data_IF_578430716858
#
_entry.id   IF_578430716858
#
_cell.length_a   1.000
_cell.length_b   1.000
_cell.length_c   1.000
_cell.angle_alpha   90.00
_cell.angle_beta   90.00
_cell.angle_gamma   90.00
#
_symmetry.space_group_name_H-M   'P 1'
#
loop_
_entity.id
_entity.type
_entity.pdbx_description
1 polymer ?
#
# COMPACT_ATOMS: atom_id res chain seq x y z
N UNK A 1 -22.56 -10.37 -18.44
CA UNK A 1 -21.86 -11.00 -16.78
C UNK A 1 -22.84 -10.62 -15.68
N UNK A 2 -22.03 -11.32 -14.90
CA UNK A 2 -23.23 -11.42 -13.57
C UNK A 2 -23.34 -9.68 -13.08
N UNK A 3 -24.19 -9.20 -13.06
CA UNK A 3 -24.69 -8.18 -12.27
C UNK A 3 -23.86 -7.60 -11.01
N UNK A 4 -23.66 -9.38 -10.26
CA UNK A 4 -22.55 -9.05 -9.16
C UNK A 4 -21.55 -8.20 -9.35
N UNK A 5 -20.72 -8.55 -10.62
CA UNK A 5 -19.18 -8.13 -10.62
C UNK A 5 -19.49 -6.42 -11.04
N UNK A 6 -20.65 -5.70 -11.10
CA UNK A 6 -20.80 -4.10 -11.21
C UNK A 6 -21.05 -4.04 -9.35
N UNK A 7 -21.08 -4.41 -8.09
CA UNK A 7 -21.19 -4.34 -6.99
C UNK A 7 -19.77 -4.53 -6.41
N UNK A 8 -19.10 -4.99 -6.91
CA UNK A 8 -18.03 -5.45 -6.54
C UNK A 8 -17.39 -4.63 -5.34
N UNK A 9 -17.15 -3.60 -6.41
CA UNK A 9 -16.19 -2.26 -5.67
C UNK A 9 -17.37 -1.46 -4.42
N UNK A 10 -18.35 -1.25 -4.61
CA UNK A 10 -19.25 -0.72 -3.76
C UNK A 10 -19.42 -1.87 -2.36
N UNK A 11 -19.30 -3.17 -2.72
CA UNK A 11 -19.58 -4.05 -1.71
C UNK A 11 -17.91 -4.33 -1.04
N UNK A 12 -16.71 -4.25 -1.48
CA UNK A 12 -15.38 -3.91 -1.14
C UNK A 12 -15.48 -2.79 -0.13
N UNK A 13 -15.82 -1.99 -0.96
CA UNK A 13 -15.50 -0.64 -0.02
C UNK A 13 -16.05 -0.20 1.27
N UNK A 14 -17.85 -1.14 1.63
CA UNK A 14 -18.16 -1.22 2.58
C UNK A 14 -17.84 -2.50 3.82
N UNK A 15 -17.03 -3.36 2.77
CA UNK A 15 -16.32 -4.10 3.87
C UNK A 15 -17.71 -5.54 3.95
N UNK A 16 -18.31 -5.94 3.02
CA UNK A 16 -19.21 -6.74 2.84
C UNK A 16 -19.03 -8.07 2.00
N UNK A 17 -17.55 -7.72 1.50
CA UNK A 17 -16.94 -8.82 0.44
C UNK A 17 -15.70 -8.05 0.78
N UNK A 18 -14.97 -8.81 0.33
CA UNK A 18 -12.78 -8.85 0.53
C UNK A 18 -12.80 -9.34 -1.14
N UNK A 19 -13.47 -10.24 -1.55
CA UNK A 19 -13.16 -11.31 -2.92
C UNK A 19 -14.28 -11.43 -3.68
N UNK A 20 -14.14 -11.76 -5.03
CA UNK A 20 -15.51 -12.34 -6.08
C UNK A 20 -15.59 -13.54 -5.92
N UNK A 21 -14.86 -14.28 -5.18
CA UNK A 21 -15.29 -15.57 -4.76
C UNK A 21 -16.42 -15.54 -3.50
N UNK A 22 -16.16 -14.65 -3.04
CA UNK A 22 -17.44 -14.45 -1.69
C UNK A 22 -18.55 -14.13 -2.44
N UNK A 23 -17.99 -12.83 -3.29
CA UNK A 23 -19.44 -12.64 -3.78
C UNK A 23 -20.36 -13.64 -4.35
N UNK A 24 -19.51 -14.02 -5.26
CA UNK A 24 -20.31 -15.27 -6.33
C UNK A 24 -21.29 -16.20 -5.62
N UNK A 25 -20.44 -17.03 -4.06
CA UNK A 25 -21.27 -17.56 -3.04
C UNK A 25 -22.39 -17.17 -2.56
N UNK A 26 -22.39 -15.67 -2.53
CA UNK A 26 -23.57 -15.23 -1.42
C UNK A 26 -24.80 -15.57 -1.97
N UNK A 27 -26.11 -15.91 -1.28
CA UNK A 27 -26.96 -16.30 -1.77
C UNK A 27 -27.78 -15.18 -2.55
N UNK A 28 -28.33 -15.24 -3.67
CA UNK A 28 -29.22 -14.19 -4.48
C UNK A 28 -30.30 -13.32 -3.49
N UNK A 29 -30.87 -13.60 -2.86
CA UNK A 29 -31.78 -13.05 -1.59
C UNK A 29 -30.89 -12.36 -0.78
N UNK A 30 -29.53 -12.44 -0.39
CA UNK A 30 -28.60 -12.06 0.16
C UNK A 30 -27.97 -10.86 -0.11
N UNK A 31 -27.55 -11.02 -1.65
CA UNK A 31 -27.36 -10.15 -2.63
C UNK A 31 -28.10 -9.13 -2.85
N UNK A 32 -29.61 -9.38 -3.12
CA UNK A 32 -30.51 -8.43 -3.32
C UNK A 32 -30.59 -7.04 -2.16
N UNK A 33 -31.00 -7.98 -0.66
CA UNK A 33 -30.68 -7.35 0.50
C UNK A 33 -29.73 -6.19 0.47
N UNK A 34 -28.42 -7.17 0.26
CA UNK A 34 -27.07 -6.34 0.39
C UNK A 34 -27.30 -4.92 -0.93
N UNK A 35 -27.56 -5.00 -1.87
CA UNK A 35 -27.87 -4.28 -3.25
C UNK A 35 -28.88 -2.89 -2.33
N UNK A 36 -29.95 -3.50 -2.30
CA UNK A 36 -31.16 -2.22 -1.47
C UNK A 36 -30.13 -1.98 -0.24
N UNK A 37 -29.99 -2.08 0.58
CA UNK A 37 -29.20 -1.54 1.64
C UNK A 37 -27.50 -0.52 1.26
N UNK A 38 -27.17 -0.81 0.22
CA UNK A 38 -26.09 -0.21 -0.50
C UNK A 38 -27.19 1.31 -1.13
N UNK A 39 -28.27 1.05 -1.85
CA UNK A 39 -28.80 2.08 -2.84
C UNK A 39 -29.79 2.75 -1.58
N UNK A 40 -30.18 2.84 -0.87
CA UNK A 40 -30.71 3.49 0.96
C UNK A 40 -30.01 4.34 1.10
N UNK A 41 -28.17 4.19 1.15
CA UNK A 41 -27.06 4.52 1.62
C UNK A 41 -26.56 5.54 0.50
N UNK A 42 -27.08 5.76 -0.53
CA UNK A 42 -27.08 6.72 -1.39
C UNK A 42 -25.62 5.85 -2.60
N UNK A 43 -25.17 5.11 -2.05
CA UNK A 43 -24.49 3.82 -3.13
C UNK A 43 -24.82 3.07 -4.18
N UNK A 44 -24.47 3.74 -5.54
CA UNK A 44 -24.81 2.62 -6.69
C UNK A 44 -23.85 2.20 -7.53
N UNK A 45 -23.84 1.11 -7.97
CA UNK A 45 -22.63 0.68 -8.80
C UNK A 45 -22.48 1.59 -9.86
N UNK A 46 -21.00 2.04 -10.30
CA UNK A 46 -20.35 2.88 -11.13
C UNK A 46 -21.24 2.47 -12.47
N UNK A 47 -21.88 2.97 -13.39
CA UNK A 47 -22.45 2.19 -14.80
C UNK A 47 -20.90 2.66 -15.89
N UNK A 48 -20.31 3.38 -15.53
CA UNK A 48 -19.31 4.08 -16.26
C UNK A 48 -17.88 3.78 -15.76
N UNK A 49 -17.78 2.52 -15.04
CA UNK A 49 -16.45 2.14 -14.73
C UNK A 49 -15.50 1.62 -15.98
N UNK A 50 -14.50 2.13 -16.48
CA UNK A 50 -13.80 1.42 -17.78
C UNK A 50 -12.80 0.82 -17.67
N UNK A 51 -12.73 0.71 -15.69
CA UNK A 51 -12.09 -0.50 -15.50
C UNK A 51 -13.10 -2.30 -15.80
N UNK A 52 -14.12 -2.03 -15.65
CA UNK A 52 -15.20 -3.13 -16.19
C UNK A 52 -15.44 -3.27 -17.50
N UNK A 53 -14.89 -2.17 -18.68
CA UNK A 53 -14.70 -2.91 -19.94
C UNK A 53 -13.26 -3.22 -19.72
N UNK A 54 -12.32 -2.82 -19.34
CA UNK A 54 -11.04 -3.31 -19.55
C UNK A 54 -10.67 -4.61 -19.11
N UNK A 55 -11.63 -5.36 -18.12
CA UNK A 55 -11.54 -6.54 -17.40
C UNK A 55 -12.33 -7.36 -18.32
N UNK A 56 -13.48 -7.03 -19.28
CA UNK A 56 -14.14 -7.13 -20.01
C UNK A 56 -13.48 -7.68 -21.13
N UNK A 57 -12.89 -6.74 -21.98
CA UNK A 57 -12.30 -6.68 -23.32
C UNK A 57 -10.53 -7.74 -23.09
N UNK A 58 -9.86 -7.53 -22.21
CA UNK A 58 -9.18 -8.39 -21.34
C UNK A 58 -9.20 -10.20 -20.85
N UNK A 59 -10.58 -10.50 -20.84
CA UNK A 59 -11.53 -11.62 -21.12
C UNK A 59 -11.90 -12.20 -22.08
N UNK A 60 -12.11 -11.17 -22.79
CA UNK A 60 -12.94 -11.64 -24.42
C UNK A 60 -12.20 -12.07 -25.11
N UNK A 61 -10.68 -11.38 -25.38
CA UNK A 61 -9.08 -12.02 -25.93
C UNK A 61 -8.17 -12.82 -25.29
N UNK A 62 -9.69 -13.25 -24.03
CA UNK A 62 -8.80 -14.82 -23.52
C UNK A 62 -9.60 -15.90 -24.16
N UNK A 63 -9.02 -16.69 -25.64
CA UNK A 63 -9.16 -17.79 -26.27
C UNK A 63 -8.11 -18.89 -25.06
N UNK A 64 -8.66 -19.60 -24.14
CA UNK A 64 -7.66 -20.58 -24.22
C UNK A 64 -6.95 -21.31 -24.47
N UNK A 65 -5.76 -20.91 -24.57
CA UNK A 65 -4.78 -20.78 -25.13
C UNK A 65 -5.08 -22.70 -24.94
N UNK A 66 -4.85 -23.79 -26.25
CA UNK A 66 -4.79 -25.08 -25.90
C UNK A 66 -3.68 -25.71 -25.12
N UNK A 67 -4.03 -26.07 -24.09
CA UNK A 67 -2.98 -26.59 -22.52
C UNK A 67 -1.30 -27.22 -23.55
N UNK A 68 -0.83 -26.37 -23.80
CA UNK A 68 0.67 -26.98 -24.60
C UNK A 68 0.97 -28.73 -23.87
N UNK A 69 0.47 -29.60 -24.31
CA UNK A 69 0.64 -31.02 -23.80
C UNK A 69 2.16 -31.21 -23.21
N UNK A 70 2.27 -31.54 -22.04
CA UNK A 70 3.87 -31.93 -21.56
C UNK A 70 4.59 -32.90 -21.98
N UNK A 71 5.27 -32.38 -22.76
CA UNK A 71 6.49 -32.57 -23.50
C UNK A 71 7.44 -32.78 -22.57
N UNK A 72 7.76 -34.05 -22.58
CA UNK A 72 8.24 -34.76 -21.21
C UNK A 72 10.05 -34.14 -21.63
N UNK A 73 10.41 -32.89 -21.09
CA UNK A 73 11.73 -32.58 -21.59
C UNK A 73 12.79 -33.31 -20.29
N UNK A 74 13.31 -34.62 -20.22
CA UNK A 74 14.42 -34.88 -19.92
C UNK A 74 15.61 -33.91 -19.73
N UNK A 75 16.39 -34.01 -18.75
CA UNK A 75 17.30 -32.99 -17.99
C UNK A 75 18.35 -33.46 -19.47
N UNK A 76 18.95 -32.47 -20.00
CA UNK A 76 19.61 -32.89 -21.07
C UNK A 76 21.27 -32.25 -20.48
N UNK A 77 21.60 -32.81 -19.25
CA UNK A 77 22.91 -33.21 -18.92
C UNK A 77 24.20 -33.83 -19.66
N UNK A 78 25.40 -33.17 -19.91
CA UNK A 78 26.05 -33.82 -21.13
C UNK A 78 25.90 -33.61 -22.71
N UNK A 79 26.60 -32.53 -23.57
CA UNK A 79 27.59 -32.65 -24.21
C UNK A 79 28.15 -31.26 -24.63
N UNK A 80 29.05 -30.90 -23.99
CA UNK A 80 30.09 -30.28 -24.69
C UNK A 80 31.63 -30.64 -24.34
N UNK A 81 31.63 -31.43 -24.80
CA UNK A 81 33.31 -31.79 -25.12
C UNK A 81 33.62 -32.15 -26.84
N UNK A 82 33.90 -30.49 -26.76
CA UNK A 82 34.97 -29.78 -27.87
C UNK A 82 35.68 -30.79 -28.07
N UNK A 83 36.34 -31.68 -29.08
CA UNK A 83 37.32 -32.72 -29.49
C UNK A 83 38.23 -31.59 -30.32
N UNK A 84 39.20 -31.56 -29.08
CA UNK A 84 40.88 -31.10 -29.75
C UNK A 84 41.07 -32.10 -31.09
N UNK A 85 41.65 -31.44 -31.88
CA UNK A 85 42.40 -32.15 -32.64
C UNK A 85 43.34 -32.77 -32.28
N UNK A 86 43.78 -33.91 -32.44
CA UNK A 86 44.91 -34.96 -31.65
C UNK A 86 46.24 -34.14 -33.15
N UNK A 87 47.07 -33.18 -32.33
CA UNK A 87 48.20 -33.07 -32.90
C UNK A 87 49.07 -34.53 -33.22
N UNK A 88 49.48 -34.37 -34.65
CA UNK A 88 50.40 -35.48 -35.18
C UNK A 88 51.62 -35.37 -34.48
N UNK A 89 52.88 -36.55 -33.84
CA UNK A 89 53.72 -36.56 -33.65
C UNK A 89 54.60 -35.35 -33.93
N UNK A 90 55.24 -34.78 -33.08
CA UNK A 90 56.66 -33.53 -33.27
C UNK A 90 57.88 -34.36 -33.91
N UNK A 91 57.79 -34.33 -35.16
CA UNK A 91 59.12 -34.15 -35.79
C UNK A 91 60.20 -32.84 -34.77
N UNK A 92 61.27 -33.82 -34.79
CA UNK A 92 62.32 -32.80 -33.82
C UNK A 92 62.79 -31.24 -34.53
N UNK A 93 62.07 -30.19 -34.19
CA UNK A 93 62.23 -29.13 -34.53
C UNK A 93 63.32 -28.35 -34.70
N UNK A 94 63.67 -28.35 -36.39
CA UNK A 94 64.21 -27.59 -36.81
C UNK A 94 64.41 -26.35 -36.31
N UNK A 95 66.22 -25.44 -35.59
CA UNK A 95 65.81 -23.99 -34.95
C UNK A 95 65.26 -23.18 -36.14
N UNK A 96 64.55 -22.46 -35.67
CA UNK A 96 63.65 -21.63 -36.39
C UNK A 96 64.15 -20.20 -35.91
N UNK A 97 64.26 -19.28 -37.21
CA UNK A 97 65.17 -18.48 -37.53
C UNK A 97 64.32 -17.39 -36.32
N UNK A 98 65.09 -16.77 -35.48
CA UNK A 98 65.27 -15.69 -34.78
C UNK A 98 64.29 -14.90 -35.49
N UNK A 99 62.50 -15.00 -35.26
CA UNK A 99 61.77 -13.75 -36.04
C UNK A 99 62.21 -12.27 -35.49
N UNK A 100 62.44 -11.47 -36.92
CA UNK A 100 62.66 -10.42 -36.62
C UNK A 100 62.26 -9.45 -35.79
N UNK A 101 62.91 -8.55 -34.98
CA UNK A 101 62.03 -7.75 -34.53
C UNK A 101 60.68 -7.07 -34.78
N UNK A 102 59.57 -7.12 -33.93
CA UNK A 102 58.34 -6.55 -34.06
C UNK A 102 58.21 -5.10 -34.52
N UNK A 103 58.32 -4.51 -35.81
CA UNK A 103 58.60 -2.80 -36.08
C UNK A 103 57.71 -1.88 -34.71
N UNK A 104 58.29 -1.24 -34.23
CA UNK A 104 57.79 0.23 -33.63
C UNK A 104 56.69 0.70 -33.92
N UNK A 105 55.74 0.56 -32.36
CA UNK A 105 54.33 0.86 -32.67
C UNK A 105 54.21 2.10 -33.44
N UNK A 106 53.41 2.14 -34.59
CA UNK A 106 52.79 3.10 -35.02
C UNK A 106 52.01 4.49 -34.36
N UNK A 107 52.04 5.59 -34.81
CA UNK A 107 51.78 6.92 -33.98
C UNK A 107 50.08 6.95 -33.55
N UNK A 108 49.49 6.04 -34.85
CA UNK A 108 47.99 5.72 -35.02
C UNK A 108 47.38 5.06 -33.82
N UNK A 109 48.50 3.65 -33.75
CA UNK A 109 48.00 2.79 -32.52
C UNK A 109 48.34 3.25 -31.02
N UNK A 110 49.12 4.68 -30.98
CA UNK A 110 49.29 5.31 -29.90
C UNK A 110 48.00 6.29 -29.73
N UNK A 111 47.35 6.81 -30.25
CA UNK A 111 46.47 7.48 -30.66
C UNK A 111 45.29 6.70 -29.93
N UNK A 112 45.20 5.45 -30.44
CA UNK A 112 43.91 4.45 -30.20
C UNK A 112 44.00 4.26 -28.67
N UNK A 113 45.18 4.07 -28.28
CA UNK A 113 45.19 3.66 -26.99
C UNK A 113 44.67 4.74 -26.03
N UNK A 114 45.01 5.98 -26.47
CA UNK A 114 45.35 6.98 -25.74
C UNK A 114 43.49 7.23 -25.94
N UNK A 115 42.82 6.93 -26.69
CA UNK A 115 41.44 7.17 -26.79
C UNK A 115 40.46 6.13 -26.10
N UNK A 116 40.89 4.79 -26.22
CA UNK A 116 40.30 3.92 -24.81
C UNK A 116 40.54 3.95 -24.01
N UNK A 117 41.66 4.39 -23.95
CA UNK A 117 41.77 4.63 -22.41
C UNK A 117 40.81 5.61 -21.75
N UNK A 118 40.61 7.19 -22.47
CA UNK A 118 39.62 8.14 -22.09
C UNK A 118 38.16 7.96 -22.23
N UNK A 119 37.97 6.63 -22.97
CA UNK A 119 36.36 6.42 -23.18
C UNK A 119 36.06 5.33 -21.56
N UNK A 120 37.03 4.20 -21.32
CA UNK A 120 37.23 3.76 -20.51
C UNK A 120 37.23 4.52 -18.77
N UNK A 121 37.67 5.79 -19.26
CA UNK A 121 37.63 6.67 -17.66
C UNK A 121 36.31 7.49 -17.21
N UNK A 122 36.11 7.89 -18.76
CA UNK A 122 34.46 8.46 -19.31
C UNK A 122 33.55 7.74 -18.55
N UNK A 123 33.70 6.50 -19.14
CA UNK A 123 32.88 5.63 -18.26
C UNK A 123 32.81 4.93 -17.24
N UNK A 124 33.52 4.93 -16.45
CA UNK A 124 33.64 5.07 -14.90
C UNK A 124 33.22 5.99 -14.40
N UNK A 125 33.96 6.86 -14.48
CA UNK A 125 32.92 8.58 -14.46
C UNK A 125 31.28 8.37 -14.52
N UNK A 126 30.90 7.96 -15.07
CA UNK A 126 29.59 8.03 -15.31
C UNK A 126 28.68 6.71 -14.22
N UNK A 127 29.59 5.90 -14.52
CA UNK A 127 29.09 4.37 -13.39
C UNK A 127 28.90 4.99 -12.01
N UNK A 128 30.15 5.86 -11.57
CA UNK A 128 30.26 6.43 -10.23
C UNK A 128 29.29 7.49 -10.27
N UNK A 129 29.36 8.39 -10.93
CA UNK A 129 27.98 9.06 -10.48
C UNK A 129 26.87 8.79 -10.72
N UNK A 130 26.13 7.53 -11.06
CA UNK A 130 24.69 7.04 -10.89
C UNK A 130 25.05 6.57 -9.86
N UNK A 131 25.74 5.93 -9.42
CA UNK A 131 25.68 4.67 -8.09
C UNK A 131 25.34 6.12 -6.81
N UNK A 132 26.21 7.14 -6.98
CA UNK A 132 26.04 8.03 -5.87
C UNK A 132 24.86 9.37 -5.66
N UNK A 133 24.05 8.84 -7.04
CA UNK A 133 22.78 9.78 -7.24
C UNK A 133 21.40 8.81 -6.81
N UNK A 134 21.87 7.39 -7.02
CA UNK A 134 20.82 6.27 -6.37
C UNK A 134 20.75 5.99 -5.04
N UNK A 135 22.51 6.27 -4.45
CA UNK A 135 22.46 6.26 -2.80
C UNK A 135 21.91 7.52 -2.39
N UNK A 136 21.87 8.59 -3.12
CA UNK A 136 20.96 9.93 -2.23
C UNK A 136 19.80 9.75 -2.27
N UNK A 137 19.03 9.36 -3.42
CA UNK A 137 18.15 8.78 -3.60
C UNK A 137 17.43 7.89 -2.46
N UNK A 138 18.18 6.99 -2.08
CA UNK A 138 17.56 6.17 -1.43
C UNK A 138 17.78 6.77 0.64
N UNK A 139 18.82 7.32 0.57
CA UNK A 139 18.85 8.04 1.47
C UNK A 139 17.86 9.10 1.72
N UNK A 140 17.39 9.93 0.93
CA UNK A 140 16.32 10.76 1.11
C UNK A 140 15.04 10.01 1.09
N UNK A 141 14.96 8.98 0.76
CA UNK A 141 13.64 8.32 0.93
C UNK A 141 13.86 7.41 1.96
N UNK A 142 15.02 6.94 3.00
CA UNK A 142 15.38 6.48 4.57
C UNK A 142 14.71 7.46 5.30
N UNK A 143 14.91 8.72 5.24
CA UNK A 143 14.40 10.41 5.48
C UNK A 143 13.06 10.18 5.41
N UNK A 144 12.54 10.57 4.68
CA UNK A 144 11.57 10.79 4.52
C UNK A 144 10.38 9.79 5.37
N UNK A 145 10.89 8.27 5.27
CA UNK A 145 10.03 7.36 5.58
C UNK A 145 10.12 7.38 7.25
N UNK A 146 11.24 7.73 8.03
CA UNK A 146 12.12 8.19 9.54
C UNK A 146 10.46 9.40 9.80
N UNK A 147 10.38 10.45 8.87
CA UNK A 147 9.38 11.78 9.09
C UNK A 147 8.44 11.41 9.33
N UNK A 148 7.63 10.14 8.18
CA UNK A 148 6.60 9.66 8.31
C UNK A 148 6.01 8.54 9.40
N UNK A 149 6.82 7.87 9.77
CA UNK A 149 6.85 7.02 11.20
C UNK A 149 7.20 8.21 12.39
N UNK A 150 7.56 8.83 12.62
CA UNK A 150 7.70 9.98 13.79
C UNK A 150 6.64 10.85 13.91
N UNK A 151 5.53 11.15 13.08
CA UNK A 151 4.11 11.20 13.57
C UNK A 151 3.59 11.11 14.94
N UNK A 152 3.76 11.68 15.82
CA UNK A 152 3.14 11.12 17.08
C UNK A 152 2.21 10.15 16.64
N UNK A 153 1.64 9.12 16.95
CA UNK A 153 0.00 8.40 16.97
C UNK A 153 0.01 9.48 18.60
N UNK A 154 -1.14 10.49 18.31
CA UNK A 154 -1.29 11.45 19.59
C UNK A 154 -2.44 10.53 20.54
N UNK A 155 -1.67 9.23 20.80
CA UNK A 155 -2.48 8.44 21.96
C UNK A 155 -2.81 9.53 23.35
N UNK A 156 -4.31 9.28 23.40
CA UNK A 156 -4.43 9.89 24.78
C UNK A 156 -4.25 9.90 25.57
N UNK A 157 -3.81 10.79 26.66
CA UNK A 157 -2.75 10.96 28.05
C UNK A 157 -3.58 9.88 28.43
N UNK A 158 -2.87 8.75 28.87
CA UNK A 158 -3.75 7.54 29.71
C UNK A 158 -3.22 8.14 31.22
N UNK A 159 -3.08 8.92 31.41
CA UNK A 159 -3.27 9.17 33.11
C UNK A 159 -3.81 9.75 33.39
N UNK A 160 -5.41 10.31 32.61
CA UNK A 160 -6.47 10.81 33.32
C UNK A 160 -7.37 9.93 33.95
N UNK A 161 -7.66 10.46 34.59
CA UNK A 161 -8.78 9.77 35.91
C UNK A 161 -9.94 9.56 35.17
N UNK A 162 -10.76 8.34 35.38
CA UNK A 162 -12.12 8.16 35.13
C UNK A 162 -13.14 9.70 35.33
N UNK A 163 -12.76 9.59 36.66
CA UNK A 163 -13.85 11.06 36.98
C UNK A 163 -13.39 12.40 36.41
N UNK A 164 -12.07 12.77 35.68
CA UNK A 164 -11.58 13.70 35.23
C UNK A 164 -12.24 13.45 33.53
N UNK A 165 -12.27 12.60 33.00
CA UNK A 165 -12.87 12.15 31.93
C UNK A 165 -14.31 12.46 31.68
N UNK A 166 -14.91 12.10 32.65
CA UNK A 166 -16.62 12.57 33.10
C UNK A 166 -16.87 13.84 33.04
N UNK A 167 -15.91 14.63 33.85
CA UNK A 167 -15.76 16.19 34.50
C UNK A 167 -15.90 16.50 32.87
N UNK A 168 -14.87 16.22 32.21
CA UNK A 168 -14.38 16.97 30.92
C UNK A 168 -15.68 16.64 29.55
N UNK A 169 -16.17 15.22 29.62
CA UNK A 169 -17.64 14.62 28.87
C UNK A 169 -18.95 15.71 29.36
N UNK A 170 -19.02 16.27 30.67
CA UNK A 170 -19.96 17.17 31.67
C UNK A 170 -19.96 18.57 30.52
N UNK A 171 -18.25 18.96 30.48
CA UNK A 171 -18.26 20.51 30.51
C UNK A 171 -18.60 20.66 28.63
N UNK A 172 -18.94 19.32 27.85
CA UNK A 172 -19.07 19.60 26.68
C UNK A 172 -20.54 20.11 26.40
N UNK A 173 -21.52 20.11 27.60
CA UNK A 173 -22.88 20.54 28.03
C UNK A 173 -23.75 19.69 27.04
N UNK A 174 -24.89 20.14 26.81
CA UNK A 174 -26.43 19.30 26.20
C UNK A 174 -26.14 19.51 24.26
N UNK A 175 -26.54 18.63 24.45
CA UNK A 175 -26.98 18.45 22.84
C UNK A 175 -26.91 19.91 21.62
N UNK A 176 -26.43 20.08 20.95
CA UNK A 176 -26.93 21.47 20.59
C UNK A 176 -28.22 20.91 19.33
N UNK A 177 -29.37 21.52 19.45
CA UNK A 177 -30.41 21.44 18.25
C UNK A 177 -29.67 20.97 16.87
N UNK A 178 -28.82 22.25 16.65
CA UNK A 178 -28.43 22.29 14.96
C UNK A 178 -26.97 22.15 15.16
N UNK A 179 -26.80 20.69 15.62
CA UNK A 179 -25.27 20.29 15.52
C UNK A 179 -25.43 18.57 14.29
N UNK A 180 -24.29 18.75 13.96
CA UNK A 180 -23.95 17.75 13.00
C UNK A 180 -24.52 15.96 13.95
N UNK A 181 -25.08 15.25 13.66
CA UNK A 181 -25.32 13.97 14.19
C UNK A 181 -23.72 13.01 14.04
N UNK A 182 -23.02 12.94 14.90
CA UNK A 182 -22.00 12.15 14.85
C UNK A 182 -22.02 10.64 15.39
N UNK A 183 -21.96 9.62 15.29
CA UNK A 183 -22.00 8.50 15.34
C UNK A 183 -20.86 7.32 15.93
N UNK A 184 -20.74 6.89 17.10
CA UNK A 184 -19.28 5.82 17.01
C UNK A 184 -19.83 4.16 17.28
N UNK A 185 -19.48 3.49 16.60
CA UNK A 185 -19.64 1.49 16.56
C UNK A 185 -18.31 1.89 17.39
N UNK A 186 -18.73 1.35 18.75
CA UNK A 186 -18.02 0.47 20.31
C UNK A 186 -17.68 -0.87 19.58
N UNK A 187 -16.56 -1.47 20.68
CA UNK A 187 -16.19 -2.75 20.35
C UNK A 187 -16.96 -3.80 20.02
N UNK A 188 -18.02 -3.38 21.59
CA UNK A 188 -18.80 -4.60 21.47
C UNK A 188 -20.17 -4.70 20.66
N UNK A 189 -20.23 -3.85 19.60
CA UNK A 189 -21.37 -3.59 18.75
C UNK A 189 -21.83 -2.53 18.97
N UNK A 190 -21.89 -2.16 20.09
CA UNK A 190 -23.09 -0.78 20.60
C UNK A 190 -23.00 0.14 19.63
N UNK A 191 -23.78 1.31 19.67
CA UNK A 191 -23.64 2.67 19.04
C UNK A 191 -24.05 3.47 19.76
N UNK A 192 -23.10 4.46 20.14
CA UNK A 192 -23.15 5.40 20.75
C UNK A 192 -23.46 6.66 19.67
N UNK A 193 -24.43 7.77 19.54
CA UNK A 193 -24.87 8.62 18.66
C UNK A 193 -24.72 10.41 19.52
N UNK A 194 -24.48 11.30 19.67
CA UNK A 194 -24.64 12.25 19.60
C UNK A 194 -24.40 13.64 18.73
N UNK A 195 -25.14 15.00 19.25
CA UNK A 195 -25.04 15.93 18.04
C UNK A 195 -23.76 16.78 18.08
N UNK A 196 -22.75 17.34 17.47
CA UNK A 196 -21.40 18.43 17.79
C UNK A 196 -22.01 19.38 17.21
N UNK A 197 -21.44 20.16 17.51
CA UNK A 197 -21.44 22.07 16.50
C UNK A 197 -20.30 21.74 15.57
N UNK A 198 -20.73 22.14 14.50
CA UNK A 198 -19.47 22.37 13.38
C UNK A 198 -18.06 22.98 13.82
N UNK A 199 -18.01 23.96 14.91
CA UNK A 199 -16.96 24.57 15.38
C UNK A 199 -16.15 23.66 16.63
N UNK A 200 -16.76 22.27 16.84
CA UNK A 200 -16.40 21.64 18.10
C UNK A 200 -15.31 20.90 17.49
N UNK A 201 -14.07 20.21 18.41
CA UNK A 201 -12.62 20.09 17.91
C UNK A 201 -12.68 18.44 18.21
N UNK A 202 -11.79 17.86 17.10
CA UNK A 202 -11.58 16.41 17.38
C UNK A 202 -11.35 15.59 18.45
N UNK A 203 -10.62 16.58 19.23
CA UNK A 203 -10.29 15.95 21.00
C UNK A 203 -11.66 15.83 21.75
N UNK A 204 -13.01 16.86 21.39
CA UNK A 204 -13.82 16.58 22.19
C UNK A 204 -14.74 15.40 21.84
N UNK A 205 -14.88 14.97 20.45
CA UNK A 205 -15.40 13.39 19.94
C UNK A 205 -14.77 12.48 20.84
N UNK A 206 -13.64 12.65 20.81
CA UNK A 206 -12.39 11.53 21.74
C UNK A 206 -13.26 11.94 22.99
N UNK A 207 -12.52 12.67 23.91
CA UNK A 207 -13.48 13.08 25.13
C UNK A 207 -14.82 12.65 25.42
N UNK A 208 -15.47 12.60 24.32
CA UNK A 208 -16.80 12.18 25.13
C UNK A 208 -16.83 10.30 24.84
N UNK A 209 -16.41 9.91 23.75
CA UNK A 209 -15.85 8.42 23.92
C UNK A 209 -15.31 7.78 24.78
N UNK A 210 -14.59 8.71 25.42
CA UNK A 210 -13.57 8.04 26.56
C UNK A 210 -13.77 8.21 27.81
N UNK A 211 -15.10 9.01 28.16
CA UNK A 211 -16.03 9.03 29.39
C UNK A 211 -17.07 8.13 29.33
N UNK A 212 -17.10 7.00 28.15
CA UNK A 212 -18.07 5.89 28.55
C UNK A 212 -17.62 4.79 29.35
N UNK A 213 -18.53 4.58 29.95
CA UNK A 213 -17.67 3.76 31.10
C UNK A 213 -17.60 2.22 29.99
N UNK A 214 -18.17 1.77 29.05
CA UNK A 214 -17.05 0.85 28.49
C UNK A 214 -16.01 0.99 27.64
N UNK A 215 -15.02 2.47 27.88
CA UNK A 215 -13.61 2.46 27.73
C UNK A 215 -12.98 2.46 28.91
N UNK A 216 -13.41 1.78 29.79
CA UNK A 216 -12.32 1.35 30.84
C UNK A 216 -12.33 -0.03 31.41
N UNK A 217 -11.24 -0.74 31.76
CA UNK A 217 -11.08 -1.96 32.40
C UNK A 217 -11.60 -2.27 32.93
N UNK A 218 -12.14 -3.33 33.85
CA UNK A 218 -12.52 -3.74 35.03
C UNK A 218 -11.55 -3.28 36.33
N UNK A 219 -10.79 -3.02 36.65
CA UNK A 219 -9.20 -1.85 37.63
C UNK A 219 -9.64 -0.51 37.39
N UNK A 220 -10.85 -0.12 36.44
CA UNK A 220 -10.92 1.43 36.12
C UNK A 220 -9.80 1.87 35.50
N UNK A 221 -8.99 1.39 34.80
CA UNK A 221 -8.12 1.86 33.93
C UNK A 221 -8.14 2.56 32.04
N UNK A 222 -8.29 3.66 32.13
CA UNK A 222 -8.87 3.57 30.40
C UNK A 222 -8.22 3.22 29.38
N UNK A 223 -9.11 2.65 28.50
CA UNK A 223 -8.74 1.92 27.41
C UNK A 223 -7.92 2.83 26.47
N UNK A 224 -7.11 2.64 25.60
CA UNK A 224 -6.14 3.62 24.78
C UNK A 224 -6.81 2.82 23.80
N UNK A 225 -7.42 4.47 22.26
CA UNK A 225 -8.33 3.60 21.54
C UNK A 225 -7.41 4.90 20.85
N UNK A 226 -7.94 4.73 18.99
CA UNK A 226 -8.01 5.57 17.84
C UNK A 226 -9.84 5.53 17.18
N UNK A 227 -9.93 6.44 16.86
CA UNK A 227 -11.22 7.23 16.07
C UNK A 227 -10.99 7.56 14.56
N UNK A 228 -11.24 5.79 14.02
CA UNK A 228 -11.39 6.10 13.11
C UNK A 228 -12.38 6.31 11.97
N UNK A 229 -12.79 6.80 11.01
CA UNK A 229 -13.14 7.09 9.96
C UNK A 229 -13.52 6.17 9.19
N UNK A 230 -14.67 5.38 8.32
CA UNK A 230 -14.71 4.41 7.47
C UNK A 230 -14.74 5.03 6.26
N UNK A 231 -14.68 6.09 6.00
CA UNK A 231 -14.22 6.71 4.60
C UNK A 231 -13.84 8.20 4.98
N UNK A 232 -12.69 8.63 5.02
CA UNK A 232 -11.94 10.00 5.31
C UNK A 232 -10.85 9.74 5.81
N UNK A 233 -10.10 11.34 6.00
CA UNK A 233 -8.94 11.22 6.39
C UNK A 233 -8.65 11.11 8.07
N UNK A 234 -7.98 10.57 8.90
CA UNK A 234 -7.45 10.64 10.15
C UNK A 234 -8.29 11.28 10.70
N UNK A 235 -8.60 11.62 11.57
CA UNK A 235 -9.62 12.53 12.71
C UNK A 235 -8.13 13.42 13.33
N UNK A 236 -8.08 14.59 13.18
CA UNK A 236 -7.08 15.61 13.64
C UNK A 236 -7.85 16.22 14.82
N UNK A 237 -7.47 15.57 16.08
CA UNK A 237 -8.05 16.50 17.35
C UNK A 237 -7.49 17.67 17.40
N UNK A 238 -7.27 18.72 17.06
CA UNK A 238 -6.82 19.99 17.42
C UNK A 238 -7.46 20.79 16.16
N UNK A 239 -8.06 20.34 14.96
CA UNK A 239 -8.87 21.37 14.50
C UNK A 239 -10.83 20.55 14.79
N UNK A 240 -11.30 22.06 14.03
CA UNK A 240 -12.96 21.74 14.20
C UNK A 240 -13.48 20.78 13.54
N UNK A 241 -14.20 20.05 13.58
CA UNK A 241 -15.15 19.28 12.22
C UNK A 241 -15.26 19.68 11.47
N UNK A 242 -15.45 21.14 11.20
CA UNK A 242 -15.85 22.07 9.79
C UNK A 242 -14.75 22.04 9.00
N UNK A 243 -13.46 22.57 9.58
CA UNK A 243 -12.25 22.79 9.17
C UNK A 243 -11.39 21.10 8.61
N UNK A 244 -12.28 19.99 8.83
CA UNK A 244 -12.03 18.43 8.72
C UNK A 244 -12.83 18.13 7.65
N UNK A 245 -13.86 19.31 6.98
CA UNK A 245 -14.64 18.91 6.06
C UNK A 245 -16.04 17.67 6.94
N UNK A 246 -15.83 17.62 7.98
CA UNK A 246 -17.11 16.80 8.68
C UNK A 246 -18.30 17.94 9.14
N UNK A 247 -19.16 17.84 7.82
CA UNK A 247 -20.39 19.01 7.24
C UNK A 247 -21.19 17.68 7.84
N UNK A 248 -21.24 16.85 7.91
CA UNK A 248 -22.37 15.95 7.14
C UNK A 248 -22.59 15.25 8.51
N UNK A 249 -23.62 13.94 8.48
CA UNK A 249 -23.46 12.78 9.74
C UNK A 249 -22.67 11.82 9.17
N UNK A 250 -21.68 11.54 10.58
CA UNK A 250 -20.27 10.50 10.20
C UNK A 250 -20.29 9.66 11.17
N UNK A 251 -19.94 8.50 10.91
CA UNK A 251 -19.92 6.99 11.91
C UNK A 251 -18.09 6.99 11.95
N UNK A 252 -17.60 6.66 13.05
CA UNK A 252 -16.63 6.86 13.63
C UNK A 252 -16.41 4.98 14.22
N UNK A 253 -15.62 4.30 13.55
CA UNK A 253 -15.12 3.09 14.24
C UNK A 253 -14.24 3.36 15.38
N UNK A 254 -14.45 2.71 16.81
CA UNK A 254 -13.62 2.86 17.69
C UNK A 254 -12.88 1.81 17.90
N UNK A 255 -11.68 1.63 17.32
CA UNK A 255 -10.33 0.78 17.54
C UNK A 255 -9.82 1.26 18.49
N UNK A 256 -9.72 -0.33 19.00
CA UNK A 256 -8.69 -0.33 20.58
C UNK A 256 -6.94 -0.22 20.27
N UNK A 257 -6.34 0.44 20.64
CA UNK A 257 -4.96 0.30 20.60
C UNK A 257 -4.68 -0.77 21.95
N UNK A 258 -4.05 -1.83 21.75
CA UNK A 258 -3.30 -2.72 22.38
C UNK A 258 -2.43 -2.01 23.28
N UNK A 259 -1.80 -2.45 24.01
CA UNK A 259 -0.77 -2.31 24.76
C UNK A 259 -0.03 -3.47 24.72
#
# INVERSE_FOLDING_TARGET
>A
MSERVKWLGVFRNLGIVNSMGELERMSDADFQEKCAFCLDCGMAPDEDDELTRAIQESLADYTPKPAPKPEITKPELERNRKSTPRQPPQEPAKPQPSRPARPPRTESGQIRDQQNSDFARVQQQQLEKQMAEEKAQAEKQKQQHHQKAEKPKKSIPSSSSKEQLKEKAEKLGSEPKDGISIGFHMMDGSKLKRKFKPTDKGNDLVTFVAANDKMFKADGTPIKFNLVQNMGASLNLSKSLKDQGITRSTMFTVDILDD
#
